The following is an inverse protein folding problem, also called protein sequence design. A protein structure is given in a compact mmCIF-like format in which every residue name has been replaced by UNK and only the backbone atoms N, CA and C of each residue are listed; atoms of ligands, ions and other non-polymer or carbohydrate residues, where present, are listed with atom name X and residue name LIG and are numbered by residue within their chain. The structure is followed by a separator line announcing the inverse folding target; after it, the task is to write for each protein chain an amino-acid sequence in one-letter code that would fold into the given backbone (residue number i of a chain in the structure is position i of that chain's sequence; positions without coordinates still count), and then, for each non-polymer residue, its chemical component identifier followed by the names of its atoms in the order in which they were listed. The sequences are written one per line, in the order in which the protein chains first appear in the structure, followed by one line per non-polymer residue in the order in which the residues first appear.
data_IF_424766343413
#
_entry.id   IF_424766343413
#
_cell.length_a   1.000
_cell.length_b   1.000
_cell.length_c   1.000
_cell.angle_alpha   90.00
_cell.angle_beta   90.00
_cell.angle_gamma   90.00
#
_symmetry.space_group_name_H-M   'P 1'
#
loop_
_entity.id
_entity.type
_entity.pdbx_description
1 polymer ?
#
# COMPACT_ATOMS: atom_id res chain seq x y z
N UNK A 1 46.99 7.99 67.71
CA UNK A 1 45.87 6.41 67.21
C UNK A 1 44.54 6.58 67.19
N UNK A 2 44.27 8.18 66.49
CA UNK A 2 43.84 7.49 64.73
C UNK A 2 43.03 6.25 64.98
N UNK A 3 41.76 7.40 64.64
CA UNK A 3 40.31 6.58 64.00
C UNK A 3 40.19 6.71 62.11
N UNK A 4 39.46 5.79 61.58
CA UNK A 4 39.30 6.41 60.52
C UNK A 4 39.38 5.06 59.48
N UNK A 5 39.02 4.27 58.65
CA UNK A 5 38.97 3.75 57.33
C UNK A 5 37.85 4.04 56.44
N UNK A 6 38.22 4.54 55.62
CA UNK A 6 37.40 5.01 55.05
C UNK A 6 36.84 3.80 53.72
N UNK A 7 35.42 4.03 53.42
CA UNK A 7 34.90 3.72 51.66
C UNK A 7 35.31 2.36 50.90
N UNK A 8 34.69 1.26 51.49
CA UNK A 8 34.19 0.43 50.52
C UNK A 8 33.21 0.94 48.92
N UNK A 9 33.86 1.29 48.07
CA UNK A 9 32.70 1.52 46.85
C UNK A 9 32.10 0.19 46.46
N UNK A 10 30.92 0.07 46.56
CA UNK A 10 30.18 -0.75 45.65
C UNK A 10 30.45 -0.65 44.49
N UNK A 11 30.58 -1.63 43.98
CA UNK A 11 30.39 -1.34 42.13
C UNK A 11 28.76 -1.46 41.97
N UNK A 12 28.17 -0.45 41.20
CA UNK A 12 26.95 -0.67 40.27
C UNK A 12 26.99 -1.43 39.35
N UNK A 13 26.77 -3.17 39.79
CA UNK A 13 26.28 -3.35 38.44
C UNK A 13 25.19 -3.21 37.92
N UNK A 14 24.19 -2.46 37.05
CA UNK A 14 23.67 -2.20 36.36
C UNK A 14 23.89 -3.71 35.35
N UNK A 15 23.09 -4.43 36.01
CA UNK A 15 21.97 -5.79 34.99
C UNK A 15 20.84 -4.96 34.53
N UNK A 16 20.81 -5.11 33.51
CA UNK A 16 19.68 -4.95 32.33
C UNK A 16 18.56 -5.88 33.21
N UNK A 17 17.55 -5.17 33.62
CA UNK A 17 16.18 -6.37 34.69
C UNK A 17 15.81 -6.90 33.90
N UNK A 18 16.21 -8.17 33.12
CA UNK A 18 15.39 -8.76 32.12
C UNK A 18 13.76 -9.53 32.41
N UNK A 19 13.88 -9.64 34.05
CA UNK A 19 12.39 -9.54 34.22
C UNK A 19 11.07 -8.39 33.92
N UNK A 20 11.70 -7.08 34.38
CA UNK A 20 11.26 -6.08 33.81
C UNK A 20 10.81 -5.97 32.48
N UNK A 21 11.91 -6.32 31.41
CA UNK A 21 11.28 -6.33 29.97
C UNK A 21 10.64 -7.20 29.62
N UNK A 22 10.52 -8.58 30.04
CA UNK A 22 9.44 -9.51 30.00
C UNK A 22 7.98 -9.31 30.37
N UNK A 23 7.93 -8.68 31.31
CA UNK A 23 6.76 -8.54 32.20
C UNK A 23 6.33 -7.00 31.66
N UNK A 24 6.66 -6.14 30.51
CA UNK A 24 6.43 -4.92 30.02
C UNK A 24 6.20 -5.57 28.84
N UNK A 25 6.84 -7.04 27.93
CA UNK A 25 6.25 -7.32 26.72
C UNK A 25 4.82 -8.06 27.01
N UNK A 26 4.76 -9.02 28.11
CA UNK A 26 3.43 -9.61 28.53
C UNK A 26 2.65 -8.74 28.72
N UNK A 27 2.53 -7.13 29.32
CA UNK A 27 1.71 -6.53 29.11
C UNK A 27 1.04 -5.73 27.84
N UNK A 28 2.38 -5.60 27.20
CA UNK A 28 2.35 -4.98 25.98
C UNK A 28 1.00 -6.14 24.95
N UNK A 29 1.40 -7.05 25.31
CA UNK A 29 0.93 -8.38 24.54
C UNK A 29 -0.41 -8.45 24.79
N UNK A 30 -0.85 -8.63 26.19
CA UNK A 30 -2.05 -8.97 26.90
C UNK A 30 -2.89 -7.78 26.09
N UNK A 31 -2.66 -6.52 26.13
CA UNK A 31 -2.97 -5.14 25.92
C UNK A 31 -3.13 -5.03 24.66
N UNK A 32 -2.87 -5.39 23.69
CA UNK A 32 -2.52 -5.13 22.09
C UNK A 32 -3.06 -6.61 21.31
N UNK A 33 -3.19 -7.22 22.25
CA UNK A 33 -3.82 -8.99 21.10
C UNK A 33 -5.03 -8.68 20.46
N UNK A 34 -4.74 -8.74 19.05
CA UNK A 34 -6.15 -8.38 17.98
C UNK A 34 -7.45 -9.70 18.80
N UNK A 35 -8.56 -8.92 18.47
CA UNK A 35 -9.40 -10.34 19.17
C UNK A 35 -9.54 -11.21 18.04
N UNK A 36 -9.31 -11.41 16.41
CA UNK A 36 -8.36 -12.33 15.49
C UNK A 36 -7.45 -13.44 15.77
N UNK A 37 -6.52 -12.61 16.87
CA UNK A 37 -5.28 -13.32 17.26
C UNK A 37 -3.78 -12.71 16.15
N UNK A 38 -2.85 -12.97 17.06
CA UNK A 38 -1.64 -12.36 16.13
C UNK A 38 -1.16 -12.77 15.15
N UNK A 39 -1.51 -14.15 14.65
CA UNK A 39 -1.44 -15.00 13.28
C UNK A 39 -2.05 -14.06 12.23
N UNK A 40 -3.59 -13.71 12.64
CA UNK A 40 -4.27 -13.27 11.38
C UNK A 40 -3.93 -11.78 11.47
N UNK A 41 -3.52 -10.99 12.62
CA UNK A 41 -3.18 -9.80 12.75
C UNK A 41 -2.07 -9.90 11.30
N UNK A 42 -0.46 -10.69 10.94
CA UNK A 42 0.57 -10.93 10.92
C UNK A 42 0.22 -11.62 9.08
N UNK A 43 -0.50 -11.96 8.66
CA UNK A 43 -0.97 -12.51 7.73
C UNK A 43 -1.98 -11.43 6.85
N UNK A 44 -2.61 -10.54 7.69
CA UNK A 44 -3.20 -8.92 7.32
C UNK A 44 -1.87 -8.27 6.75
N UNK A 45 -0.82 -8.21 7.58
CA UNK A 45 0.14 -6.92 7.22
C UNK A 45 1.28 -7.69 6.31
N UNK A 46 1.60 -8.91 5.93
CA UNK A 46 1.83 -10.05 4.90
C UNK A 46 1.19 -9.83 3.49
N UNK A 47 0.11 -9.43 3.88
CA UNK A 47 -1.10 -9.31 2.13
C UNK A 47 -0.72 -8.08 2.01
N UNK A 48 -0.84 -6.75 3.04
CA UNK A 48 -0.85 -5.44 2.44
C UNK A 48 0.74 -5.79 2.30
N UNK A 49 1.79 -5.86 2.70
CA UNK A 49 3.22 -5.35 2.61
C UNK A 49 3.30 -6.29 0.74
N UNK A 50 2.50 -7.34 0.43
CA UNK A 50 3.02 -8.12 -1.13
C UNK A 50 1.69 -6.74 -1.83
N UNK A 51 1.28 -5.82 -1.75
CA UNK A 51 0.45 -4.66 -2.35
C UNK A 51 1.65 -3.48 -2.28
N UNK A 52 2.45 -3.45 -1.15
CA UNK A 52 3.62 -2.27 -1.04
C UNK A 52 4.40 -2.04 -1.75
N UNK A 53 5.02 -3.65 -1.66
CA UNK A 53 6.24 -4.16 -2.72
C UNK A 53 6.06 -3.95 -4.18
N UNK A 54 5.05 -4.04 -4.41
CA UNK A 54 4.61 -4.15 -6.12
C UNK A 54 4.89 -2.46 -6.59
N UNK A 55 4.53 -1.89 -5.49
CA UNK A 55 4.44 -1.01 -6.06
C UNK A 55 5.68 0.26 -6.02
N UNK A 56 6.63 -0.03 -4.70
CA UNK A 56 8.13 0.44 -4.57
C UNK A 56 8.84 -0.29 -5.54
N UNK A 57 8.39 -1.22 -5.69
CA UNK A 57 9.48 -2.09 -7.33
C UNK A 57 9.17 -1.95 -8.17
N UNK A 58 8.02 -0.80 -8.57
CA UNK A 58 7.80 -0.23 -9.65
C UNK A 58 8.51 0.87 -10.14
N UNK A 59 9.69 1.55 -8.99
CA UNK A 59 10.15 2.42 -9.17
C UNK A 59 9.74 3.73 -9.35
N UNK A 60 8.50 4.03 -9.55
CA UNK A 60 7.90 5.05 -9.98
C UNK A 60 8.65 6.45 -9.95
N UNK A 61 8.50 6.88 -8.32
CA UNK A 61 9.49 7.78 -7.94
C UNK A 61 10.38 7.63 -6.57
N UNK A 62 11.60 8.10 -6.93
CA UNK A 62 12.23 8.16 -5.56
C UNK A 62 11.41 8.24 -4.39
N UNK A 63 10.87 7.46 -3.61
CA UNK A 63 9.78 7.71 -2.28
C UNK A 63 10.77 7.12 -1.10
N UNK A 64 10.63 7.97 0.26
CA UNK A 64 10.71 6.87 1.58
C UNK A 64 10.41 5.49 2.07
N UNK A 65 10.31 4.96 2.06
CA UNK A 65 10.12 3.27 2.62
C UNK A 65 8.35 3.05 2.43
N UNK A 66 7.65 2.74 1.22
CA UNK A 66 6.50 3.10 1.85
C UNK A 66 5.61 1.89 2.80
N UNK A 67 6.94 0.52 2.59
CA UNK A 67 6.69 -0.49 3.76
C UNK A 67 7.21 0.43 4.81
N UNK A 68 7.58 0.98 5.59
CA UNK A 68 7.73 1.43 6.96
C UNK A 68 6.36 2.16 7.15
N UNK A 69 6.12 3.28 5.82
CA UNK A 69 4.40 3.96 6.22
C UNK A 69 3.68 3.52 6.95
N UNK A 70 3.40 1.91 6.02
CA UNK A 70 2.05 1.05 5.80
C UNK A 70 2.97 0.42 7.67
N UNK A 71 3.17 -0.06 7.99
CA UNK A 71 3.83 -0.50 9.23
C UNK A 71 3.65 0.66 10.37
N UNK A 72 3.83 1.88 10.52
CA UNK A 72 3.45 2.93 10.70
C UNK A 72 1.50 3.40 10.99
N UNK A 73 1.12 3.07 9.39
CA UNK A 73 -0.16 3.10 10.04
C UNK A 73 -0.92 2.07 10.21
N UNK A 74 -0.68 0.63 10.28
CA UNK A 74 -1.06 -0.04 10.52
C UNK A 74 -1.15 -0.45 12.15
N UNK A 75 -0.11 0.42 12.90
CA UNK A 75 0.56 0.34 14.10
C UNK A 75 -0.80 1.98 14.96
N UNK A 76 -0.78 2.69 14.01
CA UNK A 76 -1.84 3.80 14.65
C UNK A 76 -3.22 2.95 14.64
N UNK A 77 -3.50 2.37 13.56
CA UNK A 77 -4.75 1.40 13.56
C UNK A 77 -5.19 0.42 14.84
N UNK A 78 -3.95 0.30 15.23
CA UNK A 78 -3.73 -0.98 16.28
C UNK A 78 -4.46 0.08 17.78
N UNK A 79 -3.56 0.93 18.02
CA UNK A 79 -3.45 2.06 19.02
C UNK A 79 -5.11 2.67 19.32
N UNK A 80 -5.77 3.09 17.75
CA UNK A 80 -6.59 3.72 18.35
C UNK A 80 -7.72 2.60 18.28
N UNK A 81 -8.22 1.42 17.90
CA UNK A 81 -9.39 0.76 17.87
C UNK A 81 -9.14 0.25 19.12
N UNK A 82 -8.32 0.50 19.83
CA UNK A 82 -8.23 0.18 21.58
C UNK A 82 -9.49 1.40 21.96
N UNK A 83 -9.29 2.64 22.12
CA UNK A 83 -9.57 3.67 22.50
C UNK A 83 -11.37 3.81 22.33
N UNK A 84 -12.35 3.69 23.25
CA UNK A 84 -13.66 3.43 23.21
C UNK A 84 -14.33 4.85 23.31
N UNK A 85 -14.03 5.54 22.37
CA UNK A 85 -14.30 7.16 21.60
C UNK A 85 -15.46 6.25 20.52
N UNK A 86 -16.23 7.43 19.72
CA UNK A 86 -16.72 7.18 18.33
C UNK A 86 -16.42 7.41 17.20
N UNK A 87 -16.32 5.95 16.43
CA UNK A 87 -15.21 6.15 15.50
C UNK A 87 -15.31 7.54 14.03
N UNK A 88 -16.11 8.29 14.58
CA UNK A 88 -16.14 9.51 14.13
C UNK A 88 -15.53 10.60 13.89
N UNK A 89 -14.94 10.37 14.96
CA UNK A 89 -13.92 11.28 15.83
C UNK A 89 -12.44 10.61 15.71
N UNK A 90 -12.15 9.18 16.06
CA UNK A 90 -10.71 8.60 15.90
C UNK A 90 -10.45 8.55 14.23
N UNK A 91 -11.49 8.01 13.31
CA UNK A 91 -10.78 8.32 11.57
C UNK A 91 -10.20 9.59 11.30
N UNK A 92 -10.62 10.55 11.98
CA UNK A 92 -10.09 11.86 11.11
C UNK A 92 -8.94 12.07 12.27
N UNK A 93 -8.28 11.64 13.39
CA UNK A 93 -7.64 11.61 14.24
C UNK A 93 -6.76 10.89 13.53
N UNK A 94 -6.38 9.74 13.01
CA UNK A 94 -5.86 8.91 12.20
C UNK A 94 -5.35 9.26 10.79
N UNK A 95 -6.22 9.87 10.38
CA UNK A 95 -5.75 10.60 9.22
C UNK A 95 -5.34 12.08 9.09
N UNK A 96 -5.24 12.58 10.29
CA UNK A 96 -4.55 13.92 10.92
C UNK A 96 -2.95 13.14 11.69
N UNK A 97 -3.05 12.33 12.13
CA UNK A 97 -1.39 11.40 12.05
C UNK A 97 -0.70 10.98 11.14
N UNK A 98 -1.73 10.96 10.12
CA UNK A 98 -1.03 10.27 8.90
C UNK A 98 -0.33 11.28 8.03
N UNK A 99 -1.55 12.23 8.22
CA UNK A 99 -0.72 13.57 7.18
C UNK A 99 0.60 13.99 7.82
N UNK A 100 0.39 14.08 9.11
CA UNK A 100 1.20 14.72 9.84
C UNK A 100 2.92 13.82 9.87
N UNK A 101 2.95 12.50 9.47
CA UNK A 101 4.03 11.89 9.29
C UNK A 101 4.52 11.96 7.87
N UNK A 102 3.52 11.65 6.99
CA UNK A 102 3.71 12.17 5.45
C UNK A 102 4.45 13.48 5.15
N UNK A 103 4.25 14.55 5.65
CA UNK A 103 4.56 15.65 5.57
C UNK A 103 6.04 15.88 6.21
N UNK A 104 6.37 15.09 7.65
CA UNK A 104 7.26 15.24 8.09
C UNK A 104 8.04 14.17 7.02
N UNK A 105 8.14 13.21 6.88
CA UNK A 105 9.05 12.30 6.17
C UNK A 105 8.81 12.89 4.83
N UNK A 106 8.50 13.40 4.02
CA UNK A 106 9.00 14.08 2.83
C UNK A 106 9.27 15.18 2.82
N UNK A 107 9.25 15.80 4.13
CA UNK A 107 9.97 17.15 4.38
C UNK A 107 11.69 16.77 4.58
N UNK A 108 11.93 15.99 5.50
CA UNK A 108 13.05 15.17 5.55
C UNK A 108 13.49 14.63 4.39
N UNK A 109 13.08 14.19 3.32
CA UNK A 109 13.48 13.27 1.81
C UNK A 109 14.43 14.65 1.05
N UNK A 110 15.11 13.64 0.27
CA UNK A 110 15.97 13.98 -0.55
C UNK A 110 15.41 13.52 -2.11
N UNK A 111 15.21 14.55 -2.97
CA UNK A 111 14.50 14.15 -4.67
C UNK A 111 15.52 14.93 -5.43
N UNK A 112 16.12 13.85 -6.46
CA UNK A 112 17.58 14.98 -7.31
C UNK A 112 18.85 15.24 -6.54
N UNK A 113 18.58 15.09 -5.32
CA UNK A 113 19.96 15.39 -4.54
C UNK A 113 19.74 16.71 -3.55
N UNK A 114 18.28 17.26 -4.04
CA UNK A 114 18.36 18.48 -3.18
C UNK A 114 17.54 17.59 -2.11
N UNK A 115 17.39 18.33 -0.54
CA UNK A 115 17.01 17.72 0.37
C UNK A 115 15.32 19.14 0.28
N UNK A 116 14.19 18.63 0.46
CA UNK A 116 13.18 19.56 0.63
C UNK A 116 13.15 20.53 1.92
N UNK A 117 13.12 21.81 1.49
CA UNK A 117 13.40 22.83 2.80
C UNK A 117 12.53 22.54 3.42
N UNK A 118 12.15 21.48 4.50
CA UNK A 118 11.12 21.67 5.42
C UNK A 118 9.68 21.45 4.81
N UNK A 119 9.08 21.51 5.53
CA UNK A 119 7.00 21.04 5.85
C UNK A 119 6.17 22.28 4.67
N UNK A 120 6.86 23.51 4.65
CA UNK A 120 6.84 25.16 3.86
C UNK A 120 6.77 25.18 2.52
N UNK A 121 7.97 23.98 1.91
CA UNK A 121 8.44 23.44 0.50
C UNK A 121 7.69 22.62 -0.29
N UNK A 122 7.40 21.49 0.97
CA UNK A 122 6.25 20.41 0.78
C UNK A 122 4.83 20.90 -0.40
N UNK A 123 4.55 21.81 1.16
CA UNK A 123 2.94 22.57 0.96
C UNK A 123 3.19 23.27 -0.28
N UNK A 124 4.24 24.18 -0.64
CA UNK A 124 4.26 25.23 -1.37
C UNK A 124 4.25 24.58 -3.39
N UNK A 125 4.81 23.14 -3.02
CA UNK A 125 4.65 22.50 -4.25
C UNK A 125 3.70 21.59 -4.45
N UNK A 126 3.07 20.94 -3.38
CA UNK A 126 1.43 20.48 -3.21
C UNK A 126 0.57 21.50 -4.03
N UNK A 127 0.65 22.89 -3.67
CA UNK A 127 -0.57 23.85 -4.04
C UNK A 127 -0.31 24.13 -5.38
N UNK A 128 0.80 24.16 -6.05
CA UNK A 128 1.40 24.55 -6.97
C UNK A 128 0.81 23.35 -8.36
N UNK A 129 0.96 22.30 -7.62
CA UNK A 129 -0.05 20.99 -8.44
C UNK A 129 -1.95 21.40 -8.31
N UNK A 130 -1.91 21.52 -7.20
CA UNK A 130 -2.85 21.67 -6.80
C UNK A 130 -3.94 22.83 -7.80
N UNK A 131 -2.91 24.06 -8.22
CA UNK A 131 -3.54 24.72 -9.03
C UNK A 131 -3.18 24.42 -10.77
N UNK A 132 -2.26 23.65 -11.06
CA UNK A 132 -2.19 22.56 -12.21
C UNK A 132 -3.29 22.33 -12.57
N UNK A 133 -3.33 21.27 -11.73
CA UNK A 133 -5.03 20.72 -11.40
C UNK A 133 -6.40 20.98 -11.54
N UNK A 134 -6.43 22.96 -11.29
CA UNK A 134 -7.55 23.93 -11.53
C UNK A 134 -7.34 24.52 -12.93
N UNK A 135 -6.00 24.82 -13.30
CA UNK A 135 -5.43 25.75 -14.62
C UNK A 135 -5.72 24.27 -15.79
N UNK A 136 -5.35 23.24 -15.54
CA UNK A 136 -5.12 22.63 -17.02
C UNK A 136 -3.68 22.54 -16.95
N UNK A 137 -2.92 22.79 -16.30
CA UNK A 137 -1.79 23.12 -16.92
C UNK A 137 -0.90 22.03 -16.54
N UNK A 138 0.59 21.53 -17.21
CA UNK A 138 1.25 20.48 -17.01
C UNK A 138 2.19 20.42 -15.64
N UNK A 139 1.78 19.18 -14.58
CA UNK A 139 3.26 19.12 -13.41
C UNK A 139 3.82 18.33 -13.83
N UNK A 140 5.25 18.41 -13.79
CA UNK A 140 6.63 17.43 -13.81
C UNK A 140 7.31 17.10 -12.53
N UNK A 141 7.19 17.70 -11.37
CA UNK A 141 7.42 17.85 -10.20
C UNK A 141 6.77 16.10 -9.83
N UNK A 142 7.26 15.34 -8.88
CA UNK A 142 7.61 14.04 -8.41
C UNK A 142 6.86 13.95 -7.46
N UNK A 143 7.28 15.32 -6.41
CA UNK A 143 7.03 15.05 -5.01
C UNK A 143 4.92 15.07 -4.80
N UNK A 144 4.44 15.53 -5.60
CA UNK A 144 3.33 15.32 -5.51
C UNK A 144 2.83 13.89 -5.62
N UNK A 145 3.31 13.11 -6.56
CA UNK A 145 2.99 12.03 -6.87
C UNK A 145 3.97 11.10 -5.61
N UNK A 146 4.68 11.11 -5.40
CA UNK A 146 4.92 10.67 -3.97
C UNK A 146 4.42 11.08 -2.72
N UNK A 147 3.89 12.09 -2.31
CA UNK A 147 2.32 12.10 -1.62
C UNK A 147 1.33 11.32 -2.00
N UNK A 148 1.09 11.41 -3.01
CA UNK A 148 -0.26 10.65 -3.10
C UNK A 148 -0.25 9.47 -2.83
N UNK A 149 1.15 8.25 -3.51
CA UNK A 149 1.66 7.34 -3.12
C UNK A 149 1.68 6.78 -1.06
N UNK A 150 1.86 7.90 -1.18
CA UNK A 150 1.94 7.76 0.60
C UNK A 150 0.81 7.96 1.42
N UNK A 151 0.25 8.44 0.81
CA UNK A 151 -1.54 8.86 1.26
C UNK A 151 -2.44 7.37 0.90
N UNK A 152 -2.17 7.23 -0.22
CA UNK A 152 -2.46 5.51 -0.82
C UNK A 152 -2.06 4.53 0.16
N UNK A 153 -1.13 4.93 0.55
CA UNK A 153 -0.32 3.52 1.43
C UNK A 153 -0.34 3.80 2.75
N UNK A 154 -1.10 5.44 3.35
CA UNK A 154 -1.47 5.22 4.52
C UNK A 154 -3.03 4.52 4.96
N UNK A 155 -3.52 5.39 3.90
CA UNK A 155 -5.31 4.85 3.94
C UNK A 155 -5.19 3.58 4.07
N UNK A 156 -4.73 2.78 3.04
CA UNK A 156 -4.56 0.91 2.84
C UNK A 156 -4.34 0.50 4.61
N UNK A 157 -2.99 0.66 4.91
CA UNK A 157 -2.87 0.46 6.13
C UNK A 157 -3.59 0.81 7.54
N UNK A 158 -4.24 1.86 7.19
CA UNK A 158 -4.90 2.76 8.38
C UNK A 158 -6.70 1.85 8.39
N UNK A 159 -7.30 2.69 7.22
CA UNK A 159 -8.02 1.90 6.77
C UNK A 159 -8.25 0.47 6.99
N UNK A 160 -7.19 -0.55 6.70
CA UNK A 160 -6.83 -1.84 6.71
C UNK A 160 -7.33 -2.48 7.80
N UNK A 161 -6.40 -1.78 8.44
CA UNK A 161 -5.98 -2.21 10.16
C UNK A 161 -7.54 -1.61 10.82
N UNK A 162 -7.96 -0.63 10.77
CA UNK A 162 -9.47 -0.35 11.28
C UNK A 162 -10.83 -1.32 10.75
N UNK A 163 -10.14 -1.51 9.90
CA UNK A 163 -11.87 -2.22 9.23
C UNK A 163 -11.64 -3.82 10.18
N UNK A 164 -10.29 -4.37 9.98
CA UNK A 164 -10.42 -5.35 10.45
C UNK A 164 -10.00 -6.01 12.00
N UNK A 165 -9.88 -4.78 12.50
CA UNK A 165 -9.92 -4.67 14.22
C UNK A 165 -10.84 -4.69 14.86
N UNK A 166 -11.27 -3.01 14.06
CA UNK A 166 -12.95 -2.63 15.04
C UNK A 166 -14.02 -3.10 14.53
N UNK A 167 -14.22 -3.52 13.38
CA UNK A 167 -15.40 -4.06 12.90
C UNK A 167 -15.21 -5.40 12.26
N UNK A 168 -13.86 -6.35 12.65
CA UNK A 168 -14.08 -7.60 11.93
C UNK A 168 -14.27 -8.20 10.75
N UNK A 169 -14.25 -6.82 9.60
CA UNK A 169 -14.38 -6.82 8.60
C UNK A 169 -13.32 -7.25 7.71
N UNK A 170 -13.18 -8.59 7.44
CA UNK A 170 -11.88 -8.73 6.54
C UNK A 170 -11.94 -8.45 5.24
N UNK A 171 -12.84 -8.67 4.47
CA UNK A 171 -13.44 -8.28 3.01
C UNK A 171 -12.46 -6.93 2.25
N UNK A 172 -13.05 -5.87 3.53
CA UNK A 172 -13.10 -4.46 3.11
C UNK A 172 -11.22 -4.13 2.84
N UNK A 173 -9.99 -5.24 3.37
CA UNK A 173 -8.98 -5.10 2.99
C UNK A 173 -8.65 -5.60 1.99
N UNK A 174 -9.12 -6.89 1.56
CA UNK A 174 -9.14 -7.28 0.41
C UNK A 174 -9.29 -6.37 -1.05
N UNK A 175 -10.51 -5.93 -1.30
CA UNK A 175 -11.07 -4.94 -1.96
C UNK A 175 -9.99 -3.65 -1.45
N UNK A 176 -9.63 -2.95 -1.04
CA UNK A 176 -8.68 -1.48 -1.25
C UNK A 176 -7.25 -2.61 -1.37
N UNK A 177 -6.42 -3.60 -0.74
CA UNK A 177 -5.14 -3.72 -1.19
C UNK A 177 -5.77 -4.28 -2.66
N UNK A 178 -6.55 -4.94 -3.19
CA UNK A 178 -6.79 -5.63 -4.75
C UNK A 178 -6.99 -4.53 -5.85
N UNK A 179 -7.71 -3.45 -5.31
CA UNK A 179 -7.71 -1.94 -5.60
C UNK A 179 -6.10 -1.40 -6.53
N UNK A 180 -5.58 -0.99 -5.33
CA UNK A 180 -4.26 -0.95 -5.13
C UNK A 180 -2.61 -1.72 -6.11
N UNK A 181 -3.21 -2.67 -6.16
CA UNK A 181 -2.03 -3.72 -6.65
C UNK A 181 -2.95 -3.78 -7.98
N UNK A 182 -4.35 -4.50 -8.79
CA UNK A 182 -4.55 -4.09 -9.74
C UNK A 182 -3.97 -2.81 -10.52
N UNK A 183 -4.61 -1.71 -9.84
CA UNK A 183 -4.27 -0.39 -10.74
C UNK A 183 -2.63 -0.13 -10.79
N UNK A 184 -2.28 -0.70 -9.85
CA UNK A 184 -0.23 -0.99 -10.37
C UNK A 184 -0.12 -1.52 -11.26
N UNK A 185 -0.73 -2.96 -11.26
CA UNK A 185 -0.17 -4.37 -12.36
C UNK A 185 -0.78 -3.44 -13.60
N UNK A 186 -2.04 -2.38 -14.18
CA UNK A 186 -2.22 -1.68 -15.30
C UNK A 186 -1.25 -0.99 -15.84
N UNK A 187 -0.50 -0.30 -15.29
CA UNK A 187 0.58 0.30 -16.03
C UNK A 187 2.06 -0.47 -15.95
N UNK A 188 2.43 -1.41 -15.48
CA UNK A 188 3.54 -2.42 -15.21
C UNK A 188 3.53 -3.37 -16.27
N UNK A 189 4.57 -4.03 -16.56
CA UNK A 189 4.73 -5.47 -17.55
C UNK A 189 4.14 -6.58 -17.26
N UNK A 190 3.73 -7.31 -17.96
CA UNK A 190 3.20 -8.35 -17.89
C UNK A 190 3.75 -9.52 -16.42
N UNK A 191 5.17 -9.17 -16.35
CA UNK A 191 6.01 -10.48 -15.84
C UNK A 191 6.15 -9.71 -14.73
N UNK A 192 4.84 -8.76 -13.87
CA UNK A 192 5.18 -8.46 -12.60
C UNK A 192 3.55 -8.99 -11.83
N UNK A 193 3.03 -9.90 -12.73
CA UNK A 193 1.95 -10.93 -12.51
C UNK A 193 2.27 -11.98 -11.14
N UNK A 194 3.34 -11.82 -10.69
CA UNK A 194 3.86 -12.57 -9.79
C UNK A 194 3.69 -12.09 -7.96
N UNK A 195 3.60 -10.72 -8.51
CA UNK A 195 3.05 -9.97 -7.20
C UNK A 195 1.50 -10.28 -6.56
N UNK A 196 0.79 -10.70 -7.77
CA UNK A 196 -1.27 -10.88 -7.99
C UNK A 196 -1.20 -12.25 -7.24
N UNK A 197 -0.02 -12.89 -7.87
CA UNK A 197 -0.13 -15.12 -6.97
C UNK A 197 0.28 -14.49 -5.77
N UNK A 198 1.56 -13.61 -5.24
CA UNK A 198 1.66 -14.19 -3.52
C UNK A 198 0.64 -13.46 -3.29
N UNK A 199 -0.07 -12.33 -3.74
CA UNK A 199 -1.51 -11.37 -2.49
C UNK A 199 -2.65 -11.96 -2.84
N UNK A 200 -2.84 -13.06 -4.02
CA UNK A 200 -3.38 -13.99 -3.75
C UNK A 200 -3.57 -14.93 -2.65
N UNK A 201 -2.56 -15.54 -2.71
CA UNK A 201 -1.83 -16.78 -1.95
C UNK A 201 -2.19 -16.47 -0.65
N UNK A 202 -1.41 -14.87 0.03
CA UNK A 202 -1.98 -14.46 1.20
C UNK A 202 -3.04 -14.31 1.72
N UNK A 203 -3.80 -13.62 0.90
CA UNK A 203 -5.43 -13.48 1.41
C UNK A 203 -6.02 -14.56 1.19
N UNK A 204 -6.04 -15.91 0.31
CA UNK A 204 -6.59 -17.47 0.89
C UNK A 204 -6.00 -18.11 2.05
N UNK A 205 -4.70 -17.47 2.59
CA UNK A 205 -4.36 -17.72 3.90
C UNK A 205 -4.54 -16.91 5.31
N UNK A 206 -5.00 -15.87 4.80
CA UNK A 206 -6.34 -14.87 5.68
C UNK A 206 -7.39 -15.31 5.60
N UNK A 207 -8.22 -15.81 4.72
CA UNK A 207 -9.06 -16.08 4.82
C UNK A 207 -9.16 -17.42 5.80
N UNK A 208 -8.61 -18.50 5.26
CA UNK A 208 -8.86 -19.49 5.62
C UNK A 208 -8.71 -19.41 7.23
N UNK A 209 -7.81 -18.73 7.76
CA UNK A 209 -6.98 -18.27 9.26
C UNK A 209 -8.59 -17.65 10.11
N UNK A 210 -8.66 -16.31 9.45
CA UNK A 210 -10.26 -15.78 9.73
C UNK A 210 -11.62 -16.68 10.29
N UNK A 211 -11.69 -17.96 9.08
CA UNK A 211 -12.53 -18.82 8.64
C UNK A 211 -12.68 -19.85 9.97
N UNK A 212 -11.56 -20.40 10.10
CA UNK A 212 -11.07 -21.36 11.11
C UNK A 212 -11.40 -20.37 12.22
N UNK A 213 -10.93 -19.30 12.75
CA UNK A 213 -11.17 -18.79 14.30
C UNK A 213 -13.19 -18.57 14.16
N UNK A 214 -13.50 -17.90 13.16
CA UNK A 214 -15.28 -17.86 13.68
C UNK A 214 -15.50 -19.36 13.69
N UNK A 215 -15.46 -20.55 12.80
CA UNK A 215 -15.50 -22.09 13.24
C UNK A 215 -15.56 -22.40 14.21
N UNK A 216 -14.49 -22.00 15.13
CA UNK A 216 -13.94 -22.21 16.71
C UNK A 216 -14.78 -21.52 17.62
N UNK A 217 -15.18 -20.03 17.44
CA UNK A 217 -16.06 -19.54 18.10
C UNK A 217 -17.80 -20.40 18.12
N UNK A 218 -17.90 -20.68 17.01
CA UNK A 218 -19.23 -20.75 16.59
C UNK A 218 -19.35 -22.34 17.60
N UNK A 219 -18.61 -23.06 17.32
CA UNK A 219 -18.47 -24.84 18.18
C UNK A 219 -18.33 -24.49 19.64
N UNK A 220 -17.69 -23.43 20.22
CA UNK A 220 -17.34 -22.86 21.57
C UNK A 220 -18.90 -22.37 22.24
N UNK A 221 -19.60 -21.97 21.68
CA UNK A 221 -21.34 -21.20 21.74
C UNK A 221 -22.21 -22.61 21.34
N UNK A 222 -21.77 -23.73 20.93
CA UNK A 222 -22.61 -25.06 20.96
C UNK A 222 -22.14 -25.76 22.12
N UNK A 223 -21.13 -25.71 22.44
CA UNK A 223 -20.45 -26.35 23.57
C UNK A 223 -19.95 -27.39 23.88
N UNK A 224 -19.55 -27.69 22.07
CA UNK A 224 -18.78 -28.49 21.62
C UNK A 224 -17.09 -28.59 21.74
N UNK A 225 -16.57 -29.18 22.76
CA UNK A 225 -14.56 -28.97 23.20
C UNK A 225 -13.88 -29.51 21.57
N UNK A 226 -13.22 -28.51 20.97
CA UNK A 226 -12.22 -28.20 20.10
C UNK A 226 -11.16 -28.36 20.60
N UNK A 227 -10.20 -29.64 20.60
CA UNK A 227 -9.12 -29.68 21.16
C UNK A 227 -8.14 -28.75 20.73
N UNK A 228 -7.55 -27.83 21.17
CA UNK A 228 -6.44 -26.63 20.90
C UNK A 228 -5.27 -27.03 19.67
N UNK A 229 -4.84 -28.80 19.75
CA UNK A 229 -3.92 -29.49 18.86
C UNK A 229 -4.93 -29.31 17.21
N UNK A 230 -6.25 -29.30 16.96
CA UNK A 230 -6.84 -29.28 15.27
C UNK A 230 -6.67 -28.25 15.60
N UNK A 231 -6.37 -26.95 16.24
CA UNK A 231 -6.19 -25.66 15.53
C UNK A 231 -5.11 -25.52 14.98
N UNK A 232 -3.75 -26.37 15.31
CA UNK A 232 -2.78 -26.10 14.39
C UNK A 232 -2.75 -26.81 13.26
N UNK A 233 -3.28 -27.94 13.45
CA UNK A 233 -3.62 -28.78 11.90
C UNK A 233 -4.18 -28.54 11.22
N UNK A 234 -5.57 -27.71 11.38
CA UNK A 234 -6.52 -26.66 10.50
C UNK A 234 -4.95 -25.39 9.85
N UNK A 235 -4.31 -25.14 10.02
CA UNK A 235 -3.39 -24.32 9.28
C UNK A 235 -2.49 -24.65 8.32
N UNK A 236 -1.85 -25.71 8.56
CA UNK A 236 -0.86 -26.50 7.74
C UNK A 236 -1.90 -27.18 6.32
N UNK A 237 -2.91 -27.74 7.04
CA UNK A 237 -4.29 -28.31 5.57
C UNK A 237 -4.47 -26.99 4.93
N UNK A 238 -5.13 -25.80 5.83
CA UNK A 238 -5.29 -24.57 4.83
C UNK A 238 -3.59 -24.13 3.86
N UNK A 239 -2.44 -24.30 4.64
CA UNK A 239 -1.53 -24.07 3.77
C UNK A 239 -1.58 -24.78 2.50
N UNK A 240 -1.72 -26.25 2.71
CA UNK A 240 -1.54 -26.95 1.75
C UNK A 240 -2.39 -26.89 0.50
N UNK A 241 -3.67 -26.55 0.92
CA UNK A 241 -5.16 -25.95 -0.25
C UNK A 241 -4.99 -24.78 -1.09
N UNK A 242 -4.51 -24.17 -0.19
CA UNK A 242 -4.29 -22.43 -0.95
C UNK A 242 -2.69 -22.52 -1.91
N UNK A 243 -2.07 -23.16 -1.18
CA UNK A 243 -0.47 -23.86 -2.45
C UNK A 243 -1.18 -24.62 -3.80
N UNK A 244 -2.32 -25.49 -3.34
CA UNK A 244 -2.49 -26.40 -4.62
C UNK A 244 -3.50 -25.48 -5.31
N UNK A 245 -4.16 -24.47 -4.79
CA UNK A 245 -5.22 -23.33 -5.37
C UNK A 245 -4.31 -22.86 -6.36
N UNK A 246 -3.35 -22.42 -5.65
CA UNK A 246 -2.95 -21.26 -6.29
C UNK A 246 -1.51 -21.97 -7.44
N UNK A 247 -1.11 -22.89 -7.31
CA UNK A 247 -0.34 -23.50 -8.51
C UNK A 247 -1.87 -24.35 -9.98
N UNK A 248 -2.89 -24.68 -9.50
CA UNK A 248 -4.23 -25.15 -10.12
C UNK A 248 -4.02 -23.23 -11.03
N UNK A 249 -4.62 -22.54 -10.33
CA UNK A 249 -4.46 -21.29 -10.87
C UNK A 249 -3.40 -20.45 -12.17
N UNK A 250 -2.37 -21.07 -11.76
CA UNK A 250 -0.85 -20.49 -12.56
C UNK A 250 -0.91 -21.61 -13.48
N UNK A 251 -1.50 -22.60 -13.49
CA UNK A 251 -1.53 -23.78 -14.96
C UNK A 251 -2.25 -23.65 -15.83
N UNK A 252 -3.76 -22.60 -15.42
CA UNK A 252 -5.09 -22.54 -16.46
C UNK A 252 -4.46 -21.25 -17.51
N UNK A 253 -4.69 -21.82 -18.87
CA UNK A 253 -4.21 -21.04 -19.95
C UNK A 253 -5.04 -19.49 -19.51
N UNK A 254 -4.10 -18.22 -20.20
CA UNK A 254 -5.13 -17.13 -20.29
C UNK A 254 -6.43 -17.33 -21.12
N UNK A 255 -7.76 -16.90 -20.73
CA UNK A 255 -8.82 -17.41 -21.87
C UNK A 255 -8.56 -16.13 -22.79
N UNK A 256 -8.93 -16.78 -23.72
CA UNK A 256 -9.38 -15.52 -25.29
C UNK A 256 -10.09 -14.78 -24.66
N UNK A 257 -9.68 -13.56 -25.71
CA UNK A 257 -10.66 -12.42 -25.49
C UNK A 257 -11.44 -12.44 -25.85
N UNK A 258 -12.84 -12.74 -25.16
CA UNK A 258 -14.53 -12.89 -25.43
C UNK A 258 -15.02 -11.55 -26.07
N UNK A 259 -15.60 -11.17 -27.07
CA UNK A 259 -15.80 -9.97 -27.49
C UNK A 259 -16.72 -9.17 -26.50
N UNK A 260 -17.87 -10.08 -26.34
CA UNK A 260 -19.25 -9.66 -25.72
C UNK A 260 -18.21 -8.70 -24.41
N UNK A 261 -17.06 -9.49 -23.56
CA UNK A 261 -16.80 -9.03 -22.00
C UNK A 261 -15.66 -7.89 -22.08
N UNK A 262 -15.22 -7.78 -23.93
CA UNK A 262 -14.53 -6.39 -23.93
C UNK A 262 -15.00 -5.56 -24.17
N UNK A 263 -16.35 -5.92 -24.91
CA UNK A 263 -16.99 -3.98 -25.52
C UNK A 263 -17.94 -3.77 -24.32
N UNK A 264 -18.41 -4.37 -23.29
CA UNK A 264 -18.50 -4.34 -22.26
C UNK A 264 -17.75 -3.43 -21.17
N UNK A 265 -16.09 -4.64 -20.98
CA UNK A 265 -15.27 -3.57 -20.45
C UNK A 265 -14.49 -2.02 -20.79
N UNK A 266 -14.66 -1.96 -22.40
CA UNK A 266 -14.35 -0.66 -23.13
C UNK A 266 -15.42 0.59 -23.07
N UNK A 267 -16.55 -0.23 -22.82
CA UNK A 267 -17.93 0.65 -22.71
C UNK A 267 -17.32 1.49 -20.89
N UNK A 268 -17.14 0.09 -19.96
CA UNK A 268 -16.95 0.74 -18.62
C UNK A 268 -15.97 1.67 -18.62
N UNK A 269 -14.77 1.80 -19.51
CA UNK A 269 -13.88 2.34 -19.20
C UNK A 269 -13.37 3.53 -19.81
N UNK A 270 -14.38 3.48 -20.71
CA UNK A 270 -14.01 5.14 -21.64
C UNK A 270 -14.57 6.34 -20.48
N UNK A 271 -14.93 6.46 -19.63
CA UNK A 271 -15.06 7.91 -18.81
C UNK A 271 -13.50 7.72 -18.07
N UNK A 272 -12.75 6.37 -17.50
CA UNK A 272 -11.72 6.48 -17.90
C UNK A 272 -10.30 6.90 -18.09
N UNK A 273 -10.17 7.29 -19.71
CA UNK A 273 -9.64 7.32 -20.43
C UNK A 273 -9.63 9.17 -20.16
N UNK A 274 -10.58 9.61 -20.06
CA UNK A 274 -10.45 11.11 -19.83
C UNK A 274 -9.62 11.32 -18.78
N UNK A 275 -9.92 10.84 -17.40
CA UNK A 275 -9.21 11.06 -16.21
C UNK A 275 -7.63 10.89 -16.37
N UNK A 276 -7.61 9.23 -17.40
CA UNK A 276 -6.44 9.33 -17.50
C UNK A 276 -5.44 9.96 -18.45
N UNK A 277 -6.18 11.49 -19.14
CA UNK A 277 -5.47 12.25 -19.70
C UNK A 277 -5.12 13.59 -19.10
N UNK A 278 -6.24 13.27 -17.80
CA UNK A 278 -5.84 14.53 -16.93
C UNK A 278 -4.75 14.02 -15.75
N UNK A 279 -4.69 12.26 -15.53
CA UNK A 279 -3.79 11.85 -15.01
C UNK A 279 -1.98 12.05 -15.38
N UNK A 280 -2.06 11.50 -16.52
CA UNK A 280 -1.04 11.81 -17.23
C UNK A 280 -0.51 13.14 -17.36
N UNK A 281 -1.00 14.08 -18.05
CA UNK A 281 -0.60 15.78 -17.28
C UNK A 281 -0.26 16.22 -15.70
N UNK A 282 -0.76 15.61 -14.89
CA UNK A 282 -0.73 16.22 -13.71
C UNK A 282 0.82 15.31 -13.17
N UNK A 283 0.87 14.06 -13.76
CA UNK A 283 1.76 13.48 -13.59
C UNK A 283 2.86 12.93 -14.91
N UNK A 284 2.82 14.40 -15.53
CA UNK A 284 4.16 14.42 -16.84
C UNK A 284 5.32 13.79 -16.65
N UNK A 285 5.73 14.15 -15.36
CA UNK A 285 7.22 13.91 -15.12
C UNK A 285 7.82 12.15 -14.58
N UNK A 286 6.40 11.31 -14.77
CA UNK A 286 6.65 10.40 -14.53
C UNK A 286 7.82 9.44 -15.49
N UNK A 287 7.86 8.18 -15.36
CA UNK A 287 8.47 7.23 -16.15
C UNK A 287 7.91 6.54 -17.36
N UNK A 288 7.63 6.10 -18.21
CA UNK A 288 6.88 4.98 -19.04
C UNK A 288 6.52 4.23 -18.35
N UNK A 289 5.96 3.08 -17.52
CA UNK A 289 6.31 1.42 -17.58
C UNK A 289 6.36 0.81 -18.16
N UNK A 290 5.09 1.09 -19.43
CA UNK A 290 4.69 0.11 -20.63
C UNK A 290 4.96 1.28 -21.55
N UNK A 291 5.38 0.25 -22.94
CA UNK A 291 4.90 1.08 -24.07
C UNK A 291 3.62 1.45 -24.09
N UNK A 292 3.71 2.35 -24.12
CA UNK A 292 2.38 3.49 -24.20
C UNK A 292 2.51 4.08 -25.88
N UNK A 293 1.51 3.71 -26.72
CA UNK A 293 1.40 4.50 -28.10
C UNK A 293 1.72 6.08 -27.70
N UNK A 294 2.23 6.97 -28.78
CA UNK A 294 2.25 8.15 -29.39
C UNK A 294 1.49 8.83 -28.99
N UNK A 295 1.06 10.02 -28.24
CA UNK A 295 0.05 10.91 -28.16
C UNK A 295 0.09 11.68 -28.67
N UNK A 296 -0.01 12.46 -30.02
CA UNK A 296 0.25 13.28 -31.08
C UNK A 296 -0.89 14.56 -30.82
N UNK A 297 -1.87 14.52 -30.70
CA UNK A 297 -2.87 15.26 -30.66
C UNK A 297 -4.39 15.28 -29.73
N UNK A 298 -3.82 16.45 -28.58
CA UNK A 298 -4.30 16.81 -27.80
C UNK A 298 -4.65 18.05 -27.22
N UNK A 299 -4.95 19.08 -26.57
CA UNK A 299 -4.76 20.17 -25.82
C UNK A 299 -3.26 20.31 -24.89
N UNK A 300 -2.81 19.35 -24.41
CA UNK A 300 -1.15 19.25 -24.12
C UNK A 300 -0.21 18.17 -24.16
N UNK A 301 1.13 18.81 -25.01
CA UNK A 301 1.73 17.15 -25.44
C UNK A 301 2.56 17.45 -24.29
N UNK A 302 2.34 16.32 -23.12
CA UNK A 302 3.60 15.36 -22.53
C UNK A 302 4.16 14.41 -22.90
N UNK A 303 5.30 14.74 -23.37
CA UNK A 303 6.59 13.82 -23.71
C UNK A 303 6.68 12.42 -23.01
N UNK A 304 5.91 11.55 -23.16
CA UNK A 304 6.12 10.02 -22.36
C UNK A 304 6.34 9.16 -23.29
N UNK A 305 7.22 8.28 -22.56
CA UNK A 305 7.12 6.47 -23.47
C UNK A 305 8.29 6.59 -24.58
N UNK A 306 8.25 5.44 -25.11
CA UNK A 306 9.24 5.05 -26.37
C UNK A 306 8.71 5.10 -27.58
N UNK A 307 9.28 6.30 -28.34
CA UNK A 307 8.76 7.26 -29.88
C UNK A 307 9.36 5.71 -30.49
N UNK A 308 8.54 5.62 -31.04
CA UNK A 308 7.78 4.35 -32.06
C UNK A 308 7.46 4.85 -32.93
N UNK A 309 8.41 5.96 -34.13
CA UNK A 309 7.68 6.53 -35.15
C UNK A 309 6.93 5.51 -36.37
N UNK A 310 5.99 5.58 -36.04
CA UNK A 310 4.72 4.78 -37.00
C UNK A 310 5.09 5.49 -38.27
N UNK A 311 4.61 4.66 -39.38
CA UNK A 311 5.26 4.96 -40.82
C UNK A 311 3.18 5.44 -41.30
N UNK A 312 2.70 5.38 -40.77
CA UNK A 312 1.45 6.16 -41.09
C UNK A 312 1.50 7.70 -41.23
N UNK A 313 0.80 8.18 -42.32
CA UNK A 313 1.25 9.41 -43.32
C UNK A 313 0.30 10.15 -42.45
N UNK A 314 0.73 10.99 -41.71
CA UNK A 314 -0.30 11.54 -40.54
C UNK A 314 -0.51 13.52 -41.29
N UNK A 315 -0.16 13.73 -41.97
CA UNK A 315 -0.58 15.26 -43.00
C UNK A 315 0.66 15.06 -43.87
N UNK A 316 -0.44 15.50 -45.48
CA UNK A 316 0.41 15.60 -46.49
C UNK A 316 0.27 17.31 -46.80
N UNK A 317 1.13 17.72 -46.78
CA UNK A 317 1.33 19.01 -47.19
C UNK A 317 1.74 19.61 -48.84
N UNK A 318 0.93 20.09 -49.83
CA UNK A 318 1.67 20.62 -50.99
C UNK A 318 1.78 22.08 -50.81
N UNK A 319 3.02 22.86 -50.39
CA UNK A 319 3.16 24.07 -50.35
C UNK A 319 4.56 24.78 -51.25
N UNK A 320 4.27 26.15 -51.78
CA UNK A 320 5.25 26.25 -52.20
C UNK A 320 6.83 26.85 -52.13
N UNK A 321 6.51 27.11 -50.47
CA UNK A 321 7.33 27.28 -49.59
C UNK A 321 7.78 26.41 -48.53
N UNK A 322 9.16 26.63 -48.52
CA UNK A 322 9.62 25.59 -46.71
C UNK A 322 9.39 26.04 -45.91
N UNK A 323 8.44 25.30 -45.19
CA UNK A 323 8.15 25.95 -43.93
C UNK A 323 7.95 24.73 -42.63
N UNK A 324 8.62 25.08 -41.06
CA UNK A 324 8.37 24.29 -40.74
C UNK A 324 6.89 23.85 -40.18
N UNK A 325 7.12 22.24 -40.42
CA UNK A 325 5.18 21.70 -39.62
C UNK A 325 5.53 21.19 -38.47
#
# INVERSE_FOLDING_TARGET
MTSETLGTSQPIRQGIDTDFIGDSIAWLERTLRPDLGWIAAGLLLLNLVVVVLSVEQADWVPSPSLVQLLFLAMLTGLVLYRIPMWSIVLLPVGLAVGLAIILWQLSSFTIDGVTVGGIGEVLERLDLWLDAALSGSINIDSLPFTFTLMTATWLTGFLGSWLFLRYRNFWGVFVLGGIGLLSNLTFLPPNTAVHLGFYLFTALLLVARVQAIRRKHEWERRSVKVDDHLTGLSLTDSFGLTVLIIIVAFMLPMAPKWGVANDAYETMRNPLEAMEGDFNRLFAGLPARRPMGFRIWDNVMALQGSIYPTTTQVLWVDSPAELYW
#
